data_IF_216583788765
#
_entry.id   IF_216583788765
#
_cell.length_a   1.000
_cell.length_b   1.000
_cell.length_c   1.000
_cell.angle_alpha   90.00
_cell.angle_beta   90.00
_cell.angle_gamma   90.00
#
_symmetry.space_group_name_H-M   'P 1'
#
loop_
_entity.id
_entity.type
_entity.pdbx_description
1 polymer ?
#
# COMPACT_ATOMS: atom_id res chain seq x y z
N UNK A 1 13.12 -1.53 5.14
CA UNK A 1 14.19 -1.71 5.86
C UNK A 1 15.20 -0.10 5.24
N UNK A 2 16.38 -0.17 5.68
CA UNK A 2 16.89 0.66 5.19
C UNK A 2 18.60 0.11 4.59
N UNK A 3 19.01 -0.40 3.81
CA UNK A 3 19.85 -0.84 3.06
C UNK A 3 19.35 -2.82 3.01
N UNK A 4 19.92 -3.49 1.64
CA UNK A 4 19.01 -4.62 1.59
C UNK A 4 19.95 -6.16 2.17
N UNK A 5 20.98 -5.62 2.64
CA UNK A 5 21.70 -6.66 3.08
C UNK A 5 20.95 -7.32 3.96
N UNK A 6 21.57 -8.53 4.25
CA UNK A 6 20.95 -8.96 5.40
C UNK A 6 21.06 -9.44 6.89
N UNK A 7 22.28 -8.23 7.38
CA UNK A 7 22.75 -7.88 8.67
C UNK A 7 22.09 -6.15 8.86
N UNK A 8 21.09 -6.19 7.96
CA UNK A 8 20.58 -4.56 8.18
C UNK A 8 19.27 -5.13 8.81
N UNK A 9 18.55 -3.74 9.44
CA UNK A 9 17.25 -3.96 10.24
C UNK A 9 17.42 -4.26 11.58
N UNK A 10 16.63 -3.51 12.40
CA UNK A 10 16.07 -3.74 14.20
C UNK A 10 15.82 -5.24 14.02
N UNK A 11 15.97 -5.59 15.50
CA UNK A 11 15.46 -7.31 15.71
C UNK A 11 14.21 -8.05 15.13
N UNK A 12 13.55 -6.87 15.04
CA UNK A 12 11.48 -7.41 14.72
C UNK A 12 11.59 -7.51 13.38
N UNK A 13 12.66 -6.74 12.47
CA UNK A 13 12.48 -6.77 11.31
C UNK A 13 13.62 -8.21 10.57
N UNK A 14 14.67 -8.40 11.72
CA UNK A 14 15.40 -9.44 11.65
C UNK A 14 14.53 -10.94 11.64
N UNK A 15 13.88 -10.91 12.68
CA UNK A 15 13.24 -12.08 13.25
C UNK A 15 11.94 -12.26 12.11
N UNK A 16 11.06 -11.46 11.95
CA UNK A 16 9.88 -11.51 10.34
C UNK A 16 10.93 -11.98 9.16
N UNK A 17 11.98 -11.72 8.87
CA UNK A 17 12.89 -12.09 7.65
C UNK A 17 13.14 -13.57 7.97
N UNK A 18 13.85 -14.20 8.98
CA UNK A 18 13.95 -15.14 9.32
C UNK A 18 12.86 -16.44 9.02
N UNK A 19 11.76 -15.80 9.74
CA UNK A 19 10.44 -16.61 9.33
C UNK A 19 9.87 -16.75 8.30
N UNK A 20 10.08 -15.28 7.27
CA UNK A 20 9.25 -15.47 6.39
C UNK A 20 10.27 -16.26 5.11
N UNK A 21 11.67 -16.35 5.64
CA UNK A 21 12.85 -16.96 4.76
C UNK A 21 12.39 -18.35 5.24
N UNK A 22 11.88 -19.07 6.09
CA UNK A 22 11.78 -20.09 6.63
C UNK A 22 10.75 -20.39 5.79
N UNK A 23 9.40 -20.31 6.11
CA UNK A 23 8.49 -20.32 5.48
C UNK A 23 8.37 -20.57 3.82
N UNK A 24 8.96 -19.65 3.15
CA UNK A 24 9.01 -20.11 1.77
C UNK A 24 10.42 -20.75 1.49
N UNK A 25 11.07 -21.43 2.19
CA UNK A 25 11.58 -22.62 1.52
C UNK A 25 11.20 -23.50 1.98
N UNK A 26 10.18 -23.61 3.14
CA UNK A 26 9.11 -25.17 3.88
C UNK A 26 9.03 -25.75 2.34
N UNK A 27 9.04 -25.36 1.01
CA UNK A 27 7.83 -25.88 -0.28
C UNK A 27 6.33 -26.19 0.14
N UNK A 28 5.73 -26.40 1.62
CA UNK A 28 4.75 -26.49 1.76
C UNK A 28 3.74 -25.71 1.51
N UNK A 29 2.90 -25.98 0.70
CA UNK A 29 2.22 -24.95 -0.43
C UNK A 29 2.40 -23.07 -0.09
N UNK A 30 3.52 -23.40 -1.02
CA UNK A 30 4.22 -22.05 -1.43
C UNK A 30 3.27 -21.03 -2.27
N UNK A 31 2.59 -20.24 -1.31
CA UNK A 31 1.26 -19.52 -2.08
C UNK A 31 2.10 -18.12 -2.37
N UNK A 32 3.45 -17.75 -1.90
CA UNK A 32 4.32 -16.47 -1.75
C UNK A 32 5.71 -16.72 -2.55
N UNK A 33 6.19 -15.37 -3.26
CA UNK A 33 7.96 -15.55 -3.14
C UNK A 33 8.16 -14.47 -2.23
N UNK A 34 9.07 -15.15 -1.43
CA UNK A 34 9.42 -14.53 -0.46
C UNK A 34 11.02 -13.52 -1.31
N UNK A 35 11.09 -12.17 -1.61
CA UNK A 35 11.89 -11.37 -2.00
C UNK A 35 13.22 -10.54 -0.87
N UNK A 36 12.91 -11.42 -0.14
CA UNK A 36 13.78 -10.50 1.30
C UNK A 36 13.31 -8.91 1.48
N UNK A 37 14.80 -8.39 2.16
CA UNK A 37 14.25 -6.64 2.31
C UNK A 37 14.39 -6.16 1.17
N UNK A 38 12.98 -5.29 1.56
CA UNK A 38 12.57 -4.28 0.40
C UNK A 38 12.93 -2.44 1.08
N UNK A 39 13.26 -1.76 -0.12
CA UNK A 39 13.68 -0.50 0.78
C UNK A 39 12.53 0.59 0.40
N UNK A 40 12.55 2.04 0.80
CA UNK A 40 11.36 2.53 0.95
C UNK A 40 10.96 3.27 -0.68
N UNK A 41 11.64 3.27 -1.34
CA UNK A 41 11.54 3.36 -3.40
C UNK A 41 11.18 1.94 -3.69
N UNK A 42 11.74 0.45 -3.11
CA UNK A 42 10.63 -0.63 -3.77
C UNK A 42 9.21 -0.37 -3.46
N UNK A 43 8.86 0.41 -2.41
CA UNK A 43 7.49 0.35 -2.42
C UNK A 43 6.43 0.52 -3.47
N UNK A 44 6.50 1.46 -4.21
CA UNK A 44 6.18 1.96 -5.59
C UNK A 44 6.84 1.51 -6.83
N UNK A 45 8.01 0.34 -6.84
CA UNK A 45 8.50 0.09 -7.84
C UNK A 45 7.63 -0.98 -8.91
N UNK A 46 6.67 -1.70 -8.04
CA UNK A 46 6.13 -2.79 -8.49
C UNK A 46 6.90 -4.15 -8.95
N UNK A 47 8.11 -3.93 -8.41
CA UNK A 47 8.66 -5.29 -7.97
C UNK A 47 8.01 -6.83 -7.09
N UNK A 48 7.20 -5.78 -6.23
CA UNK A 48 6.56 -6.99 -5.00
C UNK A 48 5.29 -6.48 -5.04
N UNK A 49 4.23 -7.54 -4.45
CA UNK A 49 2.56 -7.08 -4.74
C UNK A 49 2.25 -6.89 -3.36
N UNK A 50 3.45 -7.00 -2.22
CA UNK A 50 2.92 -7.01 -0.90
C UNK A 50 4.56 -6.92 -0.10
N UNK A 51 4.31 -5.66 0.16
CA UNK A 51 5.39 -4.92 1.86
C UNK A 51 4.84 -5.37 3.05
N UNK A 52 5.65 -5.87 3.89
CA UNK A 52 4.66 -5.96 5.19
C UNK A 52 6.00 -5.83 5.88
N UNK A 53 5.36 -4.58 6.72
CA UNK A 53 5.88 -3.56 8.13
C UNK A 53 5.71 -3.34 9.23
N UNK A 54 6.05 -2.99 10.39
CA UNK A 54 5.40 -2.56 11.48
C UNK A 54 4.31 -1.32 11.04
N UNK A 55 3.86 -0.95 12.04
CA UNK A 55 1.99 0.17 12.18
C UNK A 55 3.21 1.10 11.70
N UNK A 56 4.15 1.68 12.85
CA UNK A 56 4.55 2.51 12.85
C UNK A 56 5.37 3.29 11.66
N UNK A 57 6.31 1.96 11.08
CA UNK A 57 6.63 2.46 10.04
C UNK A 57 6.09 2.96 8.65
N UNK A 58 4.73 1.87 8.33
CA UNK A 58 3.61 1.89 7.66
C UNK A 58 3.47 3.16 7.30
N UNK A 59 3.02 3.53 8.62
CA UNK A 59 2.38 4.73 8.60
C UNK A 59 3.14 6.20 8.47
N UNK A 60 4.55 6.30 9.10
CA UNK A 60 5.05 7.02 8.40
C UNK A 60 5.31 6.88 6.80
N UNK A 61 6.14 6.24 6.78
CA UNK A 61 5.90 5.57 4.86
C UNK A 61 4.62 6.40 4.01
N UNK A 62 3.47 6.00 4.64
CA UNK A 62 2.30 6.40 4.19
C UNK A 62 1.81 8.38 4.14
N UNK A 63 2.11 8.71 5.38
CA UNK A 63 2.07 9.99 5.56
C UNK A 63 2.98 11.34 4.82
N UNK A 64 4.27 10.40 4.52
CA UNK A 64 4.90 11.02 3.84
C UNK A 64 4.98 11.01 2.20
N UNK A 65 4.16 9.75 1.93
CA UNK A 65 3.75 10.31 0.76
C UNK A 65 2.58 10.88 -0.05
N UNK A 66 1.52 10.98 1.32
CA UNK A 66 0.86 11.76 1.20
C UNK A 66 1.10 13.28 1.26
N UNK A 67 2.19 13.79 2.13
CA UNK A 67 3.02 14.62 2.41
C UNK A 67 3.28 15.15 0.94
N UNK A 68 4.01 14.15 -0.07
CA UNK A 68 5.50 14.78 -1.13
C UNK A 68 3.83 14.91 -1.90
N UNK A 69 2.92 14.03 -2.02
CA UNK A 69 2.12 14.27 -3.47
C UNK A 69 1.18 15.41 -3.19
N UNK A 70 1.05 15.99 -2.20
CA UNK A 70 0.32 17.17 -1.27
C UNK A 70 1.34 18.61 -2.19
N UNK A 71 2.86 18.35 -1.76
CA UNK A 71 3.61 19.67 -1.99
C UNK A 71 3.93 19.58 -3.69
N UNK A 72 4.34 18.59 -3.87
CA UNK A 72 3.67 18.20 -5.64
C UNK A 72 3.30 18.88 -6.65
N UNK A 73 1.97 18.37 -6.19
CA UNK A 73 0.40 19.27 -6.55
C UNK A 73 -0.08 20.83 -6.26
N UNK A 74 0.32 20.77 -5.26
CA UNK A 74 1.14 22.38 -5.23
C UNK A 74 1.52 23.44 -5.83
N UNK A 75 2.86 22.52 -5.93
CA UNK A 75 3.88 23.47 -6.64
C UNK A 75 3.26 23.43 -7.90
N UNK A 76 3.01 22.35 -8.60
CA UNK A 76 2.60 22.24 -9.93
C UNK A 76 1.27 23.25 -10.54
N UNK A 77 0.09 23.78 -9.42
CA UNK A 77 -0.97 24.45 -9.56
C UNK A 77 0.18 25.81 -9.37
N UNK A 78 1.04 26.01 -8.34
CA UNK A 78 1.22 27.61 -8.37
C UNK A 78 2.13 28.12 -9.82
N UNK A 79 2.74 27.01 -10.35
CA UNK A 79 3.68 27.40 -11.67
C UNK A 79 2.71 27.78 -12.32
N UNK A 80 1.50 26.69 -13.30
CA UNK A 80 0.62 26.84 -13.86
C UNK A 80 -0.47 27.98 -13.64
N UNK A 81 -0.44 28.62 -12.92
CA UNK A 81 -1.06 30.03 -12.54
C UNK A 81 -0.10 30.92 -12.51
N UNK A 82 1.09 31.24 -12.52
CA UNK A 82 2.02 32.38 -12.33
C UNK A 82 2.17 33.36 -13.61
N UNK A 83 1.28 32.50 -14.86
CA UNK A 83 1.67 33.74 -15.60
C UNK A 83 0.18 33.52 -16.73
N UNK A 84 -0.18 34.58 -17.32
CA UNK A 84 -0.96 34.37 -18.46
C UNK A 84 -0.64 32.72 -19.69
N UNK A 85 0.56 33.08 -19.73
CA UNK A 85 1.75 31.72 -20.95
C UNK A 85 1.13 30.44 -19.95
N UNK A 86 1.43 30.26 -18.54
CA UNK A 86 1.38 29.16 -17.81
C UNK A 86 -0.15 28.95 -17.55
N UNK A 87 -0.87 29.53 -17.82
CA UNK A 87 -2.66 29.45 -17.48
C UNK A 87 -2.91 28.67 -19.10
N UNK A 88 -2.54 28.80 -19.93
CA UNK A 88 -2.85 28.71 -21.28
C UNK A 88 -2.01 27.54 -21.16
N UNK A 89 -0.63 27.13 -21.22
CA UNK A 89 0.24 25.72 -20.86
C UNK A 89 -1.02 24.68 -19.90
N UNK A 90 -0.65 25.26 -19.03
CA UNK A 90 -1.96 24.17 -17.96
C UNK A 90 -2.88 24.14 -18.73
N UNK A 91 -3.82 24.45 -19.06
CA UNK A 91 -5.16 24.89 -20.05
C UNK A 91 -5.32 22.78 -20.81
N UNK A 92 -3.64 23.03 -21.82
CA UNK A 92 -3.63 21.97 -22.49
C UNK A 92 -3.27 20.93 -22.52
N UNK A 93 -2.03 21.33 -20.43
CA UNK A 93 -1.98 19.91 -19.92
C UNK A 93 -2.50 19.05 -19.36
N UNK A 94 -3.94 20.23 -19.21
CA UNK A 94 -5.12 19.65 -17.99
C UNK A 94 -5.53 17.72 -17.79
N UNK A 95 -5.47 17.19 -19.50
CA UNK A 95 -6.27 16.15 -19.70
C UNK A 95 -5.00 14.82 -19.34
N UNK A 96 -3.52 15.46 -19.17
CA UNK A 96 -2.72 14.99 -18.81
C UNK A 96 -2.29 14.89 -17.19
N UNK A 97 -2.06 16.25 -16.63
CA UNK A 97 -2.53 16.50 -15.40
C UNK A 97 -3.47 15.63 -14.91
N UNK A 98 -4.58 15.81 -14.96
CA UNK A 98 -5.56 15.30 -14.33
C UNK A 98 -5.87 13.32 -14.36
N UNK A 99 -4.82 12.87 -15.50
CA UNK A 99 -4.40 11.34 -15.15
C UNK A 99 -3.71 11.33 -14.16
N UNK A 100 -2.66 11.99 -14.06
CA UNK A 100 -1.55 11.42 -13.33
C UNK A 100 -2.18 11.91 -12.09
N UNK A 101 -3.22 13.36 -11.09
CA UNK A 101 -3.30 13.31 -10.10
C UNK A 101 -4.36 12.38 -10.05
N UNK A 102 -5.04 11.56 -10.42
CA UNK A 102 -6.11 10.70 -10.06
C UNK A 102 -4.88 9.41 -9.46
N UNK A 103 -4.31 9.34 -10.24
CA UNK A 103 -3.85 8.13 -10.42
C UNK A 103 -2.64 8.11 -8.96
N UNK A 104 -2.32 9.34 -8.09
CA UNK A 104 -1.64 9.58 -6.75
C UNK A 104 -3.24 9.74 -6.16
N UNK A 105 -4.13 9.77 -6.66
CA UNK A 105 -5.16 10.49 -5.27
C UNK A 105 -5.80 9.47 -4.54
N UNK A 106 -5.43 9.70 -2.51
CA UNK A 106 -4.91 8.72 -1.89
C UNK A 106 -6.59 8.38 -1.72
N UNK A 107 -7.48 8.46 -1.90
CA UNK A 107 -9.03 8.45 -1.92
C UNK A 107 -8.97 7.11 -2.81
N UNK A 108 -8.80 6.97 -3.36
CA UNK A 108 -8.67 5.76 -4.50
C UNK A 108 -8.23 4.39 -3.44
N UNK A 109 -7.31 4.31 -2.73
CA UNK A 109 -6.80 3.76 -1.84
C UNK A 109 -7.12 3.50 -0.55
N UNK A 110 -8.27 3.74 0.07
CA UNK A 110 -8.68 4.03 1.19
C UNK A 110 -9.91 2.73 1.36
N UNK A 111 -9.08 1.87 2.44
CA UNK A 111 -10.57 1.08 2.62
C UNK A 111 -8.71 -0.27 3.51
N UNK A 112 -8.76 -0.14 4.30
CA UNK A 112 -7.56 -1.01 5.21
C UNK A 112 -8.39 -2.41 5.54
N UNK A 113 -8.35 -3.75 4.72
CA UNK A 113 -8.64 -4.49 5.77
C UNK A 113 -7.76 -4.96 6.67
N UNK A 114 -9.07 -4.99 7.97
CA UNK A 114 -8.40 -5.84 9.37
C UNK A 114 -8.22 -7.24 9.03
N UNK A 115 -7.62 -7.63 9.03
CA UNK A 115 -6.92 -9.28 8.81
C UNK A 115 -6.49 -10.15 10.44
N UNK A 116 -7.23 -11.81 10.44
CA UNK A 116 -7.02 -12.11 11.45
C UNK A 116 -8.42 -12.50 12.08
N UNK A 117 -9.34 -11.65 11.85
CA UNK A 117 -10.58 -11.12 12.54
C UNK A 117 -11.45 -12.54 11.95
N UNK A 118 -12.86 -12.60 12.49
CA UNK A 118 -13.83 -13.98 11.79
C UNK A 118 -14.92 -13.36 11.09
N UNK A 119 -14.73 -12.08 11.43
CA UNK A 119 -15.37 -11.17 10.14
C UNK A 119 -14.51 -10.54 9.21
N UNK A 120 -15.10 -9.79 7.95
CA UNK A 120 -14.79 -8.36 7.31
C UNK A 120 -14.59 -7.43 7.97
N UNK A 121 -14.00 -6.49 8.57
CA UNK A 121 -14.15 -4.99 9.08
C UNK A 121 -12.85 -4.68 8.13
N UNK A 122 -13.19 -3.49 7.75
CA UNK A 122 -12.53 -2.58 7.07
C UNK A 122 -12.53 -1.49 7.35
N UNK A 123 -11.26 -0.80 7.86
CA UNK A 123 -10.79 0.55 8.65
C UNK A 123 -11.08 1.89 7.30
N UNK A 124 -11.35 2.50 7.17
CA UNK A 124 -11.79 3.76 6.52
C UNK A 124 -10.95 5.25 6.99
N UNK A 125 -10.13 5.49 6.22
CA UNK A 125 -9.43 6.67 6.80
C UNK A 125 -10.28 7.80 7.71
N UNK A 126 -9.71 8.46 9.14
CA UNK A 126 -10.95 9.44 9.48
C UNK A 126 -11.42 10.87 9.03
N UNK A 127 -10.76 11.31 7.69
CA UNK A 127 -11.14 12.04 6.85
C UNK A 127 -11.68 11.87 5.70
N UNK A 128 -12.01 10.58 5.42
CA UNK A 128 -12.89 10.34 4.11
C UNK A 128 -13.75 11.03 4.40
N UNK A 129 -13.67 11.87 2.89
CA UNK A 129 -14.97 12.05 2.04
C UNK A 129 -15.96 10.85 1.08
N UNK A 130 -17.14 10.91 0.95
CA UNK A 130 -17.92 10.03 -0.01
C UNK A 130 -17.54 8.77 -0.67
N UNK A 131 -16.40 9.34 -1.40
CA UNK A 131 -15.72 8.71 -2.69
C UNK A 131 -14.59 8.36 -1.95
N UNK A 132 -13.74 8.44 -0.82
CA UNK A 132 -13.45 7.15 0.29
C UNK A 132 -13.70 6.28 0.48
N UNK A 133 -14.98 7.04 1.43
CA UNK A 133 -15.94 6.07 1.84
C UNK A 133 -16.66 4.95 1.25
N UNK A 134 -17.10 5.53 -0.01
CA UNK A 134 -17.64 4.00 -1.11
C UNK A 134 -16.64 3.30 -1.63
N UNK A 135 -14.95 4.07 -1.44
CA UNK A 135 -14.10 2.59 -1.94
C UNK A 135 -14.06 1.68 -1.17
N UNK A 136 -13.80 2.25 0.40
CA UNK A 136 -13.45 1.06 1.39
C UNK A 136 -14.98 0.31 1.26
N UNK A 137 -16.04 0.51 1.73
CA UNK A 137 -17.51 -0.22 1.14
C UNK A 137 -17.55 -1.25 -0.16
N UNK A 138 -16.25 -1.09 -1.52
CA UNK A 138 -16.42 -1.82 -2.15
C UNK A 138 -15.00 -2.51 -2.06
N UNK A 139 -14.02 -2.22 -1.13
CA UNK A 139 -13.33 -3.24 -0.54
C UNK A 139 -13.61 -4.19 0.17
N UNK A 140 -14.76 -3.62 1.02
CA UNK A 140 -15.75 -4.77 1.85
C UNK A 140 -16.11 -6.25 1.34
N UNK A 141 -17.31 -5.55 0.03
CA UNK A 141 -17.50 -5.91 -0.61
C UNK A 141 -16.83 -7.12 -1.78
N UNK A 142 -15.77 -6.88 -1.63
CA UNK A 142 -14.84 -7.84 -2.56
C UNK A 142 -14.32 -8.35 -2.11
N UNK A 143 -13.87 -8.43 -0.62
CA UNK A 143 -13.25 -9.53 0.75
C UNK A 143 -14.40 -10.18 0.82
N UNK A 144 -15.46 -9.91 0.63
CA UNK A 144 -16.62 -10.88 1.07
C UNK A 144 -17.04 -11.60 -0.22
N UNK A 145 -17.23 -11.23 -1.08
CA UNK A 145 -17.25 -12.05 -2.26
C UNK A 145 -16.11 -13.11 -2.63
N UNK A 146 -15.01 -12.71 -2.55
CA UNK A 146 -13.96 -13.29 -1.92
C UNK A 146 -13.36 -14.08 -1.17
N UNK A 147 -14.21 -14.43 -0.32
CA UNK A 147 -14.21 -15.13 1.11
C UNK A 147 -12.98 -15.44 1.62
N UNK A 148 -12.58 -14.08 1.74
CA UNK A 148 -11.22 -13.40 2.28
C UNK A 148 -10.66 -14.37 3.42
N UNK A 149 -11.91 -14.56 4.43
CA UNK A 149 -11.50 -14.93 5.63
C UNK A 149 -11.27 -16.20 5.91
N UNK A 150 -12.60 -17.19 4.79
CA UNK A 150 -12.41 -18.76 4.81
C UNK A 150 -11.15 -18.66 4.00
N UNK A 151 -10.24 -18.49 3.36
CA UNK A 151 -8.72 -18.54 2.48
C UNK A 151 -7.97 -18.38 3.57
N UNK A 152 -7.85 -16.89 4.06
CA UNK A 152 -7.07 -16.65 5.36
C UNK A 152 -7.31 -18.13 5.94
N UNK A 153 -8.11 -18.81 6.68
CA UNK A 153 -8.32 -19.37 7.61
C UNK A 153 -7.82 -20.86 7.25
N UNK A 154 -8.01 -21.18 5.96
CA UNK A 154 -7.52 -22.66 5.76
C UNK A 154 -6.17 -22.65 5.31
N UNK A 155 -5.58 -20.89 4.56
CA UNK A 155 -3.80 -21.10 4.58
C UNK A 155 -3.27 -21.35 5.79
N UNK A 156 -4.23 -20.76 7.05
CA UNK A 156 -2.99 -20.51 7.96
C UNK A 156 -3.31 -22.45 8.70
N UNK A 157 -5.01 -22.96 8.70
CA UNK A 157 -4.91 -24.28 9.08
C UNK A 157 -3.68 -25.57 8.15
N UNK A 158 -3.46 -25.24 6.72
CA UNK A 158 -2.80 -25.79 6.19
C UNK A 158 -1.00 -25.43 6.33
N UNK A 159 -1.11 -24.60 7.57
CA UNK A 159 0.59 -24.64 7.61
C UNK A 159 1.04 -24.68 9.51
N UNK A 160 -0.32 -24.93 9.82
CA UNK A 160 0.02 -25.46 11.32
C UNK A 160 0.44 -27.18 11.56
N UNK A 161 0.50 -28.25 10.13
CA UNK A 161 0.45 -29.41 10.48
C UNK A 161 2.11 -29.71 9.98
N UNK A 162 3.14 -29.03 11.03
CA UNK A 162 4.28 -29.30 11.33
C UNK A 162 4.95 -28.93 12.77
#
# INVERSE_FOLDING_TARGET
NIGSEESKGHDLVQDAHARLRARAASGTGNIFEYRGFVEGQDIFGGEVDVVVTDGFTGNVALKTMEGVAGLISGRLRREFTASAGAKLAGLIARPVLRRVSSSLDPRQYNGAVMVGLRRIVVKSHGSADRVALARAIAIAAIAVRRQLVEHVTLALASGETH
#
